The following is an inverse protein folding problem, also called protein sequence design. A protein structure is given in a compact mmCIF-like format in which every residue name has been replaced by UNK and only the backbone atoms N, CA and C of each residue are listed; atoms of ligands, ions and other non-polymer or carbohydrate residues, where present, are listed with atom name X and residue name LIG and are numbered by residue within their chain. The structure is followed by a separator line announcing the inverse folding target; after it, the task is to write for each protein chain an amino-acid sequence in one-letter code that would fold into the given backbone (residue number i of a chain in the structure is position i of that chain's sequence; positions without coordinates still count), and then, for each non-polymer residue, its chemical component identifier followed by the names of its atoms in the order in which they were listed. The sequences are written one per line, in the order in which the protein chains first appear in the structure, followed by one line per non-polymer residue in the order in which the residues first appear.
data_IF_961667680719
#
_entry.id   IF_961667680719
#
_cell.length_a   1.000
_cell.length_b   1.000
_cell.length_c   1.000
_cell.angle_alpha   90.00
_cell.angle_beta   90.00
_cell.angle_gamma   90.00
#
_symmetry.space_group_name_H-M   'P 1'
#
loop_
_entity.id
_entity.type
_entity.pdbx_description
1 polymer ?
#
# COMPACT_ATOMS: atom_id res chain seq x y z
N UNK A 1 24.93 -10.81 -4.48
CA UNK A 1 23.74 -9.85 -4.17
C UNK A 1 23.79 -8.97 -5.46
N UNK A 2 22.84 -9.12 -6.22
CA UNK A 2 22.25 -8.78 -7.16
C UNK A 2 23.13 -7.06 -8.06
N UNK A 3 23.00 -6.79 -9.39
CA UNK A 3 23.68 -5.57 -9.89
C UNK A 3 23.27 -4.38 -9.87
N UNK A 4 22.10 -4.69 -8.95
CA UNK A 4 21.64 -3.32 -8.45
C UNK A 4 21.00 -2.69 -6.87
N UNK A 5 22.09 -3.10 -5.80
CA UNK A 5 21.63 -3.03 -4.44
C UNK A 5 21.23 -1.72 -4.03
N UNK A 6 21.13 -0.37 -4.12
CA UNK A 6 21.13 1.04 -3.86
C UNK A 6 19.59 1.32 -4.48
N UNK A 7 19.71 1.08 -6.03
CA UNK A 7 18.05 1.22 -6.56
C UNK A 7 16.99 0.26 -5.99
N UNK A 8 17.22 -0.87 -5.24
CA UNK A 8 16.33 -1.47 -5.03
C UNK A 8 15.72 -1.43 -3.54
N UNK A 9 17.04 -1.24 -2.99
CA UNK A 9 17.32 -0.21 -1.21
C UNK A 9 16.27 0.71 -1.28
N UNK A 10 16.27 2.21 -1.94
CA UNK A 10 15.54 3.00 -1.77
C UNK A 10 13.98 2.66 -2.77
N UNK A 11 13.52 1.76 -3.29
CA UNK A 11 12.13 1.62 -4.14
C UNK A 11 11.56 0.67 -2.62
N UNK A 12 12.37 -0.06 -2.13
CA UNK A 12 11.40 -0.75 -0.66
C UNK A 12 11.29 0.44 0.22
N UNK A 13 12.14 1.33 0.43
CA UNK A 13 12.48 2.39 1.52
C UNK A 13 11.25 2.92 1.14
N UNK A 14 11.06 3.89 -0.21
CA UNK A 14 9.84 4.42 -0.40
C UNK A 14 8.57 4.11 -0.25
N UNK A 15 8.77 2.48 -0.70
CA UNK A 15 7.56 1.71 -0.73
C UNK A 15 6.82 1.73 0.61
N UNK A 16 7.96 1.50 1.54
CA UNK A 16 6.93 1.21 3.22
C UNK A 16 6.26 2.29 3.56
N UNK A 17 7.14 3.45 3.36
CA UNK A 17 7.03 5.27 3.47
C UNK A 17 5.27 5.05 3.12
N UNK A 18 5.51 4.83 1.59
CA UNK A 18 4.11 5.36 0.99
C UNK A 18 2.76 4.61 1.48
N UNK A 19 3.02 2.95 1.65
CA UNK A 19 1.85 2.30 2.57
C UNK A 19 1.57 2.33 4.02
N UNK A 20 2.86 2.91 4.80
CA UNK A 20 1.90 2.97 6.20
C UNK A 20 1.60 4.31 6.33
N UNK A 21 1.48 5.29 5.32
CA UNK A 21 0.72 6.45 5.03
C UNK A 21 -0.51 6.27 4.58
N UNK A 22 -0.62 5.53 3.58
CA UNK A 22 -1.96 4.95 3.07
C UNK A 22 -2.75 4.18 3.69
N UNK A 23 -1.98 3.49 4.32
CA UNK A 23 -2.45 2.22 5.35
C UNK A 23 -3.49 3.13 6.70
N UNK A 24 -2.28 4.37 7.46
CA UNK A 24 -3.01 4.97 8.08
C UNK A 24 -4.30 5.58 7.78
N UNK A 25 -4.29 6.66 6.55
CA UNK A 25 -5.50 7.18 6.19
C UNK A 25 -6.64 6.19 6.00
N UNK A 26 -6.14 5.02 4.62
CA UNK A 26 -7.26 4.00 4.65
C UNK A 26 -8.11 3.48 6.28
N UNK A 27 -7.31 3.00 6.85
CA UNK A 27 -8.15 2.33 8.19
C UNK A 27 -8.79 4.00 9.10
N UNK A 28 -7.84 5.16 9.30
CA UNK A 28 -9.44 5.84 9.51
C UNK A 28 -10.12 6.20 8.72
N UNK A 29 -10.23 6.01 7.15
CA UNK A 29 -11.55 6.55 6.51
C UNK A 29 -12.73 5.45 6.36
N UNK A 30 -11.74 4.38 6.69
CA UNK A 30 -12.87 2.97 6.04
C UNK A 30 -13.99 3.24 6.86
N UNK A 31 -14.26 3.41 8.21
CA UNK A 31 -15.05 3.67 9.13
C UNK A 31 -16.40 4.37 8.84
N UNK A 32 -15.59 5.32 8.64
CA UNK A 32 -16.82 6.59 8.01
C UNK A 32 -17.88 6.13 7.15
N UNK A 33 -16.66 5.57 5.76
CA UNK A 33 -17.10 5.01 4.83
C UNK A 33 -18.01 3.91 4.23
N UNK A 34 -17.67 3.06 5.50
CA UNK A 34 -18.84 1.75 5.78
C UNK A 34 -20.45 2.43 6.51
N UNK A 35 -20.21 3.29 7.53
CA UNK A 35 -21.54 4.13 8.19
C UNK A 35 -22.09 4.52 7.53
N UNK A 36 -21.55 5.62 6.36
CA UNK A 36 -22.58 5.80 5.38
C UNK A 36 -23.46 4.81 4.15
N UNK A 37 -22.36 3.79 4.03
CA UNK A 37 -23.28 2.54 3.52
C UNK A 37 -24.10 1.69 4.05
N UNK A 38 -24.10 2.11 5.49
CA UNK A 38 -25.05 1.36 6.35
C UNK A 38 -24.66 -0.11 6.59
N UNK A 39 -23.32 -0.61 6.67
CA UNK A 39 -22.27 -1.34 7.10
C UNK A 39 -22.16 -1.32 8.49
N UNK A 40 -22.08 -2.10 9.03
CA UNK A 40 -21.26 -2.37 10.58
C UNK A 40 -20.33 -1.83 10.69
N UNK A 41 -19.21 -1.23 10.98
CA UNK A 41 -17.97 -1.25 10.83
C UNK A 41 -17.17 -1.96 11.74
N UNK A 42 -18.02 -2.58 13.12
CA UNK A 42 -17.26 -2.95 14.30
C UNK A 42 -16.51 -4.33 13.50
N UNK A 43 -17.53 -5.19 13.06
CA UNK A 43 -17.56 -6.34 12.70
C UNK A 43 -16.58 -6.34 10.82
N UNK A 44 -16.60 -5.82 10.55
CA UNK A 44 -16.74 -5.16 8.84
C UNK A 44 -15.06 -4.78 8.77
N UNK A 45 -14.66 -4.11 9.62
CA UNK A 45 -13.77 -3.40 8.77
C UNK A 45 -12.34 -3.59 9.45
N UNK A 46 -12.09 -4.59 10.17
CA UNK A 46 -11.18 -5.62 10.22
C UNK A 46 -10.68 -6.49 8.95
N UNK A 47 -10.64 -7.24 8.56
CA UNK A 47 -10.62 -8.26 7.26
C UNK A 47 -11.01 -7.01 6.13
N UNK A 48 -12.07 -5.96 5.27
CA UNK A 48 -11.57 -5.32 4.76
C UNK A 48 -10.22 -4.12 4.82
N UNK A 49 -10.04 -3.54 6.30
CA UNK A 49 -8.98 -2.69 5.83
C UNK A 49 -7.55 -3.55 5.09
N UNK A 50 -7.60 -5.18 5.83
CA UNK A 50 -6.53 -5.55 5.50
C UNK A 50 -6.13 -5.73 3.91
N UNK A 51 -7.50 -6.31 3.09
CA UNK A 51 -7.63 -6.73 2.05
C UNK A 51 -7.35 -5.16 1.10
N UNK A 52 -8.23 -3.96 1.01
CA UNK A 52 -7.40 -3.19 0.79
C UNK A 52 -6.42 -2.67 0.29
N UNK A 53 -5.57 -2.53 1.90
CA UNK A 53 -4.10 -2.43 1.93
C UNK A 53 -3.63 -3.09 1.40
N UNK A 54 -4.01 -4.34 1.35
CA UNK A 54 -3.09 -5.39 0.57
C UNK A 54 -3.13 -5.45 -1.03
N UNK A 55 -4.30 -4.98 -1.76
CA UNK A 55 -4.45 -4.91 -3.23
C UNK A 55 -3.77 -3.42 -3.27
N UNK A 56 -4.39 -2.45 -2.40
CA UNK A 56 -3.88 -0.72 -2.86
C UNK A 56 -1.71 -0.94 -2.00
N UNK A 57 -1.25 -1.97 -1.65
CA UNK A 57 -0.11 -1.83 -1.35
C UNK A 57 1.22 -2.70 -2.47
N UNK A 58 0.02 -3.80 -2.56
CA UNK A 58 1.06 -3.91 -4.22
C UNK A 58 0.78 -2.81 -5.22
N UNK A 59 -0.14 -2.20 -5.90
CA UNK A 59 -0.37 -1.31 -6.43
C UNK A 59 0.81 -0.23 -6.52
N UNK A 60 0.83 0.24 -5.01
CA UNK A 60 1.86 1.24 -4.83
C UNK A 60 3.16 0.87 -5.08
N UNK A 61 3.64 -0.35 -4.81
CA UNK A 61 4.94 -1.15 -5.01
C UNK A 61 5.24 -1.28 -5.96
N UNK A 62 4.48 -1.84 -7.02
CA UNK A 62 4.48 -2.09 -8.20
C UNK A 62 4.86 -0.74 -9.65
N UNK A 63 3.82 0.13 -8.69
CA UNK A 63 3.85 1.77 -9.70
C UNK A 63 5.40 2.31 -8.87
N UNK A 64 6.25 2.43 -7.72
CA UNK A 64 7.14 2.59 -7.43
C UNK A 64 8.16 2.43 -8.41
N UNK A 65 7.99 0.26 -7.60
CA UNK A 65 9.16 -0.38 -8.87
C UNK A 65 9.41 0.17 -9.88
N UNK A 66 7.82 0.01 -10.94
CA UNK A 66 8.21 0.91 -12.61
C UNK A 66 8.70 2.16 -12.67
N UNK A 67 8.68 3.14 -11.25
CA UNK A 67 9.47 4.19 -11.55
C UNK A 67 10.66 3.93 -11.36
N UNK A 68 11.08 3.30 -10.39
CA UNK A 68 12.93 3.48 -10.32
C UNK A 68 13.67 2.51 -10.85
N UNK A 69 13.17 1.44 -11.21
CA UNK A 69 13.46 0.30 -11.62
C UNK A 69 13.48 -0.24 -13.00
N UNK A 70 12.59 0.69 -14.11
CA UNK A 70 12.57 0.66 -15.35
C UNK A 70 14.14 1.24 -15.76
N UNK A 71 14.71 0.02 -16.88
CA UNK A 71 15.61 0.49 -17.66
C UNK A 71 16.80 -0.40 -16.80
N UNK A 72 16.56 -0.58 -15.64
CA UNK A 72 17.74 -1.68 -15.03
C UNK A 72 17.47 -2.71 -14.86
N UNK A 73 15.93 -3.44 -13.99
CA UNK A 73 15.99 -4.23 -13.78
C UNK A 73 14.45 -4.56 -14.41
N UNK A 74 13.18 -4.22 -15.33
CA UNK A 74 12.07 -3.58 -15.71
C UNK A 74 12.58 -3.54 -17.49
#
# INVERSE_FOLDING_TARGET
YGAHPLPVAFTVGLTLVSIVLWGTLAGSMLPFLLRRLGFDPAVSSAPFIATLVDVTGLVIYFSIAALLLRGTLL
#
